data_IF_891110707527
#
_entry.id   IF_891110707527
#
_cell.length_a   1.000
_cell.length_b   1.000
_cell.length_c   1.000
_cell.angle_alpha   90.00
_cell.angle_beta   90.00
_cell.angle_gamma   90.00
#
_symmetry.space_group_name_H-M   'P 1'
#
loop_
_entity.id
_entity.type
_entity.pdbx_description
1 polymer ?
#
# COMPACT_ATOMS: atom_id res chain seq x y z
N UNK A 1 -33.42 12.04 42.09
CA UNK A 1 -32.31 11.01 42.36
C UNK A 1 -32.10 9.79 41.43
N UNK A 2 -32.72 9.30 40.98
CA UNK A 2 -32.87 7.84 40.54
C UNK A 2 -32.47 7.97 39.37
N UNK A 3 -33.20 8.97 38.60
CA UNK A 3 -33.14 9.20 37.27
C UNK A 3 -31.55 9.62 36.37
N UNK A 4 -31.15 10.11 37.55
CA UNK A 4 -29.44 10.40 37.54
C UNK A 4 -28.54 9.54 37.28
N UNK A 5 -28.40 8.42 37.83
CA UNK A 5 -27.85 6.93 37.87
C UNK A 5 -28.17 6.34 36.46
N UNK A 6 -29.03 6.34 35.94
CA UNK A 6 -29.45 5.94 34.80
C UNK A 6 -28.61 6.51 33.35
N UNK A 7 -28.47 7.59 33.52
CA UNK A 7 -27.81 8.48 32.95
C UNK A 7 -26.21 8.06 32.55
N UNK A 8 -25.51 8.03 34.15
CA UNK A 8 -24.23 7.96 34.40
C UNK A 8 -23.94 6.37 33.47
N UNK A 9 -24.66 5.01 33.77
CA UNK A 9 -24.01 4.23 33.26
C UNK A 9 -24.18 4.09 31.71
N UNK A 10 -24.94 4.85 30.75
CA UNK A 10 -25.25 4.74 29.62
C UNK A 10 -23.86 5.73 29.08
N UNK A 11 -23.24 6.74 29.68
CA UNK A 11 -21.98 7.44 29.28
C UNK A 11 -20.65 6.31 29.20
N UNK A 12 -20.93 5.42 29.82
CA UNK A 12 -19.65 4.65 30.33
C UNK A 12 -20.29 3.50 29.42
N UNK A 13 -20.98 2.95 28.82
CA UNK A 13 -20.88 1.96 28.01
C UNK A 13 -20.19 2.35 26.79
N UNK A 14 -20.72 3.90 26.70
CA UNK A 14 -20.32 4.58 24.95
C UNK A 14 -18.63 4.77 24.94
N UNK A 15 -17.90 5.18 26.07
CA UNK A 15 -16.46 5.12 25.84
C UNK A 15 -15.94 4.09 25.72
N UNK A 16 -16.90 2.73 26.07
CA UNK A 16 -16.22 1.42 26.02
C UNK A 16 -16.03 1.07 24.65
N UNK A 17 -16.82 1.09 23.88
CA UNK A 17 -17.02 1.14 22.71
C UNK A 17 -15.63 1.53 21.94
N UNK A 18 -15.67 2.78 22.13
CA UNK A 18 -14.24 3.71 21.42
C UNK A 18 -12.95 2.90 21.55
N UNK A 19 -12.51 2.44 22.83
CA UNK A 19 -11.69 1.94 22.88
C UNK A 19 -11.21 0.78 21.91
N UNK A 20 -12.39 -0.47 22.09
CA UNK A 20 -12.25 -1.65 21.05
C UNK A 20 -12.21 -1.47 19.83
N UNK A 21 -12.78 -0.10 19.08
CA UNK A 21 -12.34 0.18 17.91
C UNK A 21 -11.30 0.13 17.23
N UNK A 22 -10.54 1.25 18.19
CA UNK A 22 -9.00 1.49 17.83
C UNK A 22 -8.49 0.06 17.60
N UNK A 23 -8.56 -0.84 18.39
CA UNK A 23 -7.44 -2.01 19.21
C UNK A 23 -7.81 -3.02 17.66
N UNK A 24 -8.36 -2.94 16.90
CA UNK A 24 -8.43 -3.96 16.00
C UNK A 24 -8.00 -2.98 14.28
N UNK A 25 -6.73 -2.10 14.35
CA UNK A 25 -6.08 -1.69 13.32
C UNK A 25 -5.10 -3.10 12.63
N UNK A 26 -5.15 -2.97 11.27
CA UNK A 26 -4.22 -4.12 10.55
C UNK A 26 -2.84 -3.01 10.75
N UNK A 27 -1.64 -4.43 11.06
CA UNK A 27 -0.23 -3.59 11.09
C UNK A 27 0.07 -4.05 9.62
N UNK A 28 0.83 -3.26 9.20
CA UNK A 28 0.98 -3.15 7.67
C UNK A 28 2.96 -3.19 7.81
N UNK A 29 3.31 -3.52 8.72
CA UNK A 29 4.99 -3.70 8.57
C UNK A 29 5.05 -5.44 8.20
N UNK A 30 6.23 -5.41 7.62
CA UNK A 30 6.83 -6.42 6.76
C UNK A 30 6.54 -6.17 5.55
N UNK A 31 6.80 -7.95 4.59
CA UNK A 31 6.69 -7.95 3.64
C UNK A 31 5.48 -8.00 2.60
N UNK A 32 5.07 -7.35 1.65
CA UNK A 32 4.08 -7.65 0.79
C UNK A 32 4.38 -7.86 -0.97
N UNK A 33 4.18 -9.10 -1.76
CA UNK A 33 4.27 -9.27 -3.02
C UNK A 33 2.82 -8.55 -3.25
N UNK A 34 3.45 -7.70 -4.57
CA UNK A 34 2.54 -6.76 -5.11
C UNK A 34 2.31 -6.83 -6.51
N UNK A 35 1.11 -7.06 -6.89
CA UNK A 35 0.59 -7.30 -8.51
C UNK A 35 -0.18 -6.21 -8.64
N UNK A 36 0.01 -5.43 -9.85
CA UNK A 36 -0.36 -4.28 -10.06
C UNK A 36 -1.03 -4.60 -11.89
N UNK A 37 -2.20 -4.48 -11.91
CA UNK A 37 -2.70 -4.13 -13.17
C UNK A 37 -2.77 -3.13 -14.11
N UNK A 38 -2.36 -2.51 -14.95
CA UNK A 38 -2.72 -0.81 -15.39
C UNK A 38 -3.67 -1.47 -16.43
N UNK A 39 -4.53 -0.18 -16.66
CA UNK A 39 -5.59 -0.21 -17.56
C UNK A 39 -5.50 -0.96 -19.28
N UNK A 40 -4.28 -0.64 -19.54
CA UNK A 40 -3.94 -1.17 -20.88
C UNK A 40 -3.34 -3.27 -20.94
N UNK A 41 -3.98 -3.75 -19.65
CA UNK A 41 -3.57 -4.98 -19.13
C UNK A 41 -2.14 -4.88 -18.89
N UNK A 42 -1.77 -4.47 -18.68
CA UNK A 42 -0.30 -4.31 -18.62
C UNK A 42 0.09 -5.11 -16.52
N UNK A 43 0.81 -5.88 -16.77
CA UNK A 43 0.93 -6.93 -15.42
C UNK A 43 2.25 -5.96 -14.77
N UNK A 44 2.95 -5.64 -13.92
CA UNK A 44 3.87 -5.13 -12.85
C UNK A 44 3.91 -6.36 -11.74
N UNK A 45 4.88 -6.53 -11.38
CA UNK A 45 4.85 -7.00 -10.32
C UNK A 45 6.00 -6.53 -9.32
N UNK A 46 5.99 -6.39 -8.58
CA UNK A 46 6.77 -6.04 -7.06
C UNK A 46 6.48 -6.43 -5.27
N UNK A 47 7.83 -6.01 -4.62
CA UNK A 47 7.59 -6.14 -3.78
C UNK A 47 7.97 -4.75 -2.49
N UNK A 48 6.89 -4.88 -2.00
CA UNK A 48 7.06 -3.73 -0.99
C UNK A 48 7.23 -4.40 0.57
N UNK A 49 8.50 -3.76 0.94
CA UNK A 49 9.00 -4.16 2.65
C UNK A 49 8.47 -2.97 3.50
N UNK A 50 7.90 -3.09 4.29
CA UNK A 50 7.40 -1.83 5.06
C UNK A 50 7.74 -1.87 6.59
N UNK A 51 8.35 -0.97 7.12
CA UNK A 51 8.99 -0.78 8.24
C UNK A 51 7.91 0.08 9.57
N UNK A 52 8.31 -0.12 10.44
CA UNK A 52 7.44 0.89 11.50
C UNK A 52 7.03 1.98 11.47
N UNK A 53 8.40 2.86 11.07
CA UNK A 53 8.31 4.02 11.19
C UNK A 53 7.35 4.79 9.80
N UNK A 54 7.45 3.81 9.17
CA UNK A 54 6.62 4.96 7.75
C UNK A 54 7.03 4.84 6.47
N UNK A 55 8.19 3.92 6.53
CA UNK A 55 9.65 3.93 5.67
C UNK A 55 9.37 2.66 5.19
N UNK A 56 9.80 2.44 3.90
CA UNK A 56 9.97 1.09 3.42
C UNK A 56 10.40 1.29 1.81
N UNK A 57 10.62 -0.13 1.70
CA UNK A 57 11.19 -0.19 0.28
C UNK A 57 10.46 -1.15 -0.78
N UNK A 58 10.90 -0.57 -2.34
CA UNK A 58 10.08 -1.16 -3.40
C UNK A 58 10.96 -1.72 -4.08
N UNK A 59 11.08 -2.91 -4.55
CA UNK A 59 11.55 -3.52 -5.51
C UNK A 59 11.21 -4.62 -6.37
N UNK A 60 11.30 -3.92 -7.62
CA UNK A 60 10.71 -4.85 -8.53
C UNK A 60 10.74 -6.29 -8.98
N UNK A 61 9.95 -7.26 -9.32
CA UNK A 61 10.14 -8.58 -8.73
C UNK A 61 9.75 -9.24 -10.06
N UNK A 62 9.58 -8.42 -11.12
CA UNK A 62 9.37 -8.41 -12.72
C UNK A 62 10.71 -9.50 -13.16
N UNK A 63 10.52 -10.56 -13.96
CA UNK A 63 11.31 -11.03 -14.73
C UNK A 63 12.14 -10.43 -15.32
N UNK A 64 11.98 -9.61 -15.96
CA UNK A 64 12.61 -8.38 -16.80
C UNK A 64 13.65 -7.41 -16.31
N UNK A 65 13.24 -7.56 -14.45
CA UNK A 65 14.08 -6.01 -14.11
C UNK A 65 15.36 -7.21 -13.46
N UNK A 66 15.06 -8.21 -13.42
CA UNK A 66 16.50 -9.26 -12.89
C UNK A 66 17.32 -9.43 -13.92
N UNK A 67 17.25 -9.20 -15.35
CA UNK A 67 17.99 -9.44 -16.88
C UNK A 67 18.93 -7.83 -16.40
N UNK A 68 18.38 -7.02 -15.84
CA UNK A 68 18.93 -5.33 -16.02
C UNK A 68 19.41 -5.05 -14.92
N UNK A 69 19.63 -6.43 -13.73
CA UNK A 69 20.58 -6.00 -12.34
C UNK A 69 19.91 -4.45 -11.90
N UNK A 70 18.26 -4.16 -12.51
CA UNK A 70 17.38 -3.45 -11.76
C UNK A 70 16.98 -3.25 -11.20
N UNK A 71 16.80 -4.85 -9.95
CA UNK A 71 16.28 -5.19 -9.03
C UNK A 71 16.44 -5.08 -7.51
N UNK A 72 17.20 -3.65 -7.51
CA UNK A 72 18.15 -3.28 -6.38
C UNK A 72 16.77 -2.17 -5.52
N UNK A 73 16.69 -2.67 -4.24
CA UNK A 73 15.48 -1.64 -3.31
C UNK A 73 15.46 -0.43 -3.48
N UNK A 74 14.32 0.30 -3.86
CA UNK A 74 13.92 1.94 -4.37
C UNK A 74 13.77 2.09 -2.20
N UNK A 75 13.95 3.53 -2.17
CA UNK A 75 13.30 4.15 -0.99
C UNK A 75 11.79 4.36 -0.88
N UNK A 76 11.02 3.93 0.04
CA UNK A 76 9.36 4.04 -0.05
C UNK A 76 9.21 4.63 1.04
N UNK A 77 7.79 4.70 1.10
CA UNK A 77 7.28 5.42 2.19
C UNK A 77 5.86 4.54 2.16
N UNK A 78 5.20 4.56 3.38
CA UNK A 78 3.61 4.11 3.44
C UNK A 78 2.97 5.35 4.67
N UNK A 79 1.93 5.57 4.64
CA UNK A 79 1.12 6.45 5.35
C UNK A 79 -0.25 5.30 5.56
N UNK A 80 -0.89 5.48 6.91
CA UNK A 80 -2.36 4.78 7.47
C UNK A 80 -2.99 5.96 7.30
N UNK A 81 -4.64 5.72 6.85
CA UNK A 81 -5.06 6.68 6.63
C UNK A 81 -6.56 6.00 7.40
N UNK A 82 -7.67 6.95 7.52
CA UNK A 82 -9.36 6.69 8.36
C UNK A 82 -9.29 5.23 7.90
N UNK A 83 -9.93 4.33 8.69
CA UNK A 83 -10.20 3.12 9.09
C UNK A 83 -9.26 1.79 8.48
N UNK A 84 -9.04 1.41 7.16
CA UNK A 84 -8.52 0.41 6.91
C UNK A 84 -7.18 0.99 5.72
N UNK A 85 -7.57 1.76 5.59
CA UNK A 85 -6.91 2.44 4.45
C UNK A 85 -5.19 2.64 4.30
N UNK A 86 -4.39 2.76 3.21
CA UNK A 86 -3.13 2.42 3.39
C UNK A 86 -2.48 2.67 2.19
N UNK A 87 -1.55 3.42 1.84
CA UNK A 87 -0.79 4.39 0.45
C UNK A 87 0.50 4.05 1.08
N UNK A 88 1.00 3.81 -0.04
CA UNK A 88 2.15 3.27 -0.51
C UNK A 88 3.27 3.38 -1.44
N UNK A 89 4.16 4.84 -1.33
CA UNK A 89 4.90 5.62 -2.52
C UNK A 89 6.36 5.60 -2.51
N UNK A 90 6.55 5.58 -3.73
CA UNK A 90 7.96 5.49 -3.44
C UNK A 90 8.53 6.18 -5.16
N UNK A 91 9.34 5.60 -5.65
CA UNK A 91 10.15 5.85 -7.16
C UNK A 91 10.39 4.55 -7.38
N UNK A 92 10.12 4.11 -9.10
CA UNK A 92 10.08 2.93 -9.69
C UNK A 92 10.75 3.35 -10.99
N UNK A 93 11.65 2.27 -11.75
CA UNK A 93 12.09 2.25 -12.81
C UNK A 93 11.73 0.61 -13.55
N UNK A 94 10.51 1.11 -14.20
CA UNK A 94 10.06 0.05 -14.88
C UNK A 94 10.54 -0.24 -16.42
N UNK A 95 11.25 -1.63 -16.83
CA UNK A 95 11.92 -1.76 -18.09
C UNK A 95 10.54 -1.94 -19.18
N UNK A 96 11.07 -1.23 -19.89
CA UNK A 96 10.44 -1.40 -21.26
C UNK A 96 10.76 -1.84 -22.26
N UNK A 97 10.49 -3.27 -22.66
CA UNK A 97 11.29 -4.06 -23.54
C UNK A 97 13.04 -4.09 -23.69
N UNK A 98 14.12 -4.09 -24.28
CA UNK A 98 14.77 -4.61 -24.04
C UNK A 98 15.97 -3.46 -23.92
N UNK A 99 15.66 -2.47 -24.00
CA UNK A 99 16.88 -0.98 -23.38
C UNK A 99 16.17 -0.01 -22.86
N UNK A 100 14.57 -0.01 -22.88
CA UNK A 100 13.99 1.42 -22.34
C UNK A 100 13.51 1.14 -20.64
N UNK A 101 13.71 2.10 -19.99
CA UNK A 101 12.96 2.67 -18.82
C UNK A 101 11.91 3.44 -18.37
N UNK A 102 10.94 2.97 -17.45
CA UNK A 102 9.77 4.12 -17.32
C UNK A 102 9.88 4.50 -15.72
N UNK A 103 10.84 5.51 -15.30
CA UNK A 103 10.59 5.92 -14.34
C UNK A 103 9.77 6.97 -13.78
N UNK A 104 9.38 6.65 -12.70
CA UNK A 104 8.70 7.86 -12.13
C UNK A 104 8.31 7.35 -10.87
N UNK A 105 6.81 7.78 -10.52
CA UNK A 105 6.58 7.63 -9.10
C UNK A 105 5.34 6.76 -8.39
N UNK A 106 5.19 5.72 -7.88
CA UNK A 106 4.22 5.08 -8.12
C UNK A 106 3.45 5.60 -6.38
N UNK A 107 2.18 5.44 -6.57
CA UNK A 107 1.76 5.27 -5.53
C UNK A 107 -0.11 4.47 -5.65
N UNK A 108 0.28 3.29 -4.44
CA UNK A 108 -0.80 2.46 -4.16
C UNK A 108 -1.04 3.14 -3.04
N UNK A 109 -3.13 3.49 -3.33
CA UNK A 109 -3.71 3.81 -2.23
C UNK A 109 -4.82 2.25 -2.35
N UNK A 110 -5.24 1.48 -0.89
CA UNK A 110 -5.52 0.89 -0.65
C UNK A 110 -6.54 0.67 0.29
N UNK A 111 -7.24 -0.33 0.67
CA UNK A 111 -7.51 -0.94 1.34
C UNK A 111 -7.25 -2.37 2.43
N UNK A 112 -6.76 -2.41 3.53
CA UNK A 112 -7.09 -4.25 3.95
C UNK A 112 -8.34 -4.61 4.11
N UNK A 113 -8.63 -5.92 3.32
CA UNK A 113 -9.30 -6.98 2.97
C UNK A 113 -9.70 -7.65 3.88
N UNK A 114 -8.40 -8.49 4.24
CA UNK A 114 -7.79 -8.98 5.85
C UNK A 114 -6.31 -8.51 6.25
N UNK A 115 -6.04 -8.87 7.45
CA UNK A 115 -4.82 -8.67 8.07
C UNK A 115 -3.44 -8.79 6.77
N UNK A 116 -3.71 -9.49 5.99
CA UNK A 116 -2.65 -10.50 5.12
C UNK A 116 -3.13 -9.60 3.40
N UNK A 117 -4.25 -8.94 3.25
CA UNK A 117 -4.65 -8.47 1.83
C UNK A 117 -5.00 -7.48 2.07
N UNK A 118 -4.35 -6.50 0.78
CA UNK A 118 -4.65 -4.77 0.77
C UNK A 118 -5.06 -4.69 -0.60
N UNK A 119 -6.37 -4.30 -1.46
CA UNK A 119 -6.58 -4.39 -2.47
C UNK A 119 -6.57 -2.49 -2.98
N UNK A 120 -6.67 -2.42 -3.77
CA UNK A 120 -6.92 -1.05 -4.25
C UNK A 120 -6.65 -0.22 -5.38
N UNK A 121 -6.32 0.93 -5.61
CA UNK A 121 -5.63 1.79 -7.44
C UNK A 121 -4.55 1.84 -7.22
N UNK A 122 -3.55 2.10 -8.32
CA UNK A 122 -2.32 2.31 -8.68
C UNK A 122 -2.43 3.41 -9.33
N UNK A 123 -1.23 4.20 -9.28
CA UNK A 123 -1.28 5.41 -10.02
C UNK A 123 0.27 5.62 -10.34
N UNK A 124 0.95 5.79 -11.07
CA UNK A 124 1.98 6.14 -12.04
C UNK A 124 2.17 7.42 -12.78
N UNK A 125 2.97 7.94 -12.04
CA UNK A 125 3.76 9.79 -12.79
C UNK A 125 5.16 9.23 -13.59
N UNK A 126 4.74 9.74 -14.41
CA UNK A 126 6.47 9.88 -15.33
C UNK A 126 6.96 10.43 -14.92
N UNK A 127 8.25 10.51 -14.20
CA UNK A 127 9.57 11.09 -14.38
C UNK A 127 9.87 12.59 -15.09
N UNK A 128 9.66 11.55 -16.38
CA UNK A 128 10.18 12.33 -18.05
C UNK A 128 9.18 12.66 -19.10
N UNK A 129 8.74 13.10 -19.75
CA UNK A 129 7.76 13.50 -20.97
C UNK A 129 6.73 13.70 -20.43
N UNK A 130 5.96 14.24 -21.42
CA UNK A 130 4.38 14.50 -21.20
C UNK A 130 3.47 13.43 -21.62
N UNK A 131 4.17 12.80 -20.96
CA UNK A 131 2.39 11.64 -20.75
C UNK A 131 1.60 11.52 -20.06
N UNK A 132 0.10 11.13 -19.85
CA UNK A 132 -0.37 11.15 -18.97
C UNK A 132 -0.14 10.15 -17.80
N UNK A 133 -0.58 10.17 -16.56
CA UNK A 133 -0.14 9.17 -15.71
C UNK A 133 -0.99 7.72 -16.13
N UNK A 134 -0.06 6.51 -15.57
CA UNK A 134 -0.46 5.52 -16.20
C UNK A 134 -1.68 4.99 -14.44
N UNK A 135 -2.68 4.58 -14.97
CA UNK A 135 -3.89 4.15 -13.72
C UNK A 135 -4.35 2.76 -13.70
N UNK A 136 -4.22 2.02 -12.63
CA UNK A 136 -4.83 0.48 -12.61
C UNK A 136 -5.01 0.19 -11.25
N UNK A 137 -5.15 -1.13 -10.78
CA UNK A 137 -5.43 -1.37 -9.65
C UNK A 137 -4.40 -2.59 -9.34
N UNK A 138 -4.04 -2.78 -7.95
CA UNK A 138 -3.16 -3.86 -7.47
C UNK A 138 -3.77 -4.57 -6.50
N UNK A 139 -3.26 -5.47 -5.87
CA UNK A 139 -3.21 -6.78 -5.12
C UNK A 139 -2.32 -7.04 -4.21
N UNK A 140 -2.17 -6.63 -3.10
CA UNK A 140 -0.91 -6.74 -2.18
C UNK A 140 -1.02 -8.06 -0.96
N UNK A 141 -0.31 -9.23 -0.98
CA UNK A 141 -0.34 -9.85 -0.47
C UNK A 141 0.59 -10.28 0.64
N UNK A 142 0.69 -10.50 1.58
CA UNK A 142 1.37 -10.68 2.84
C UNK A 142 2.52 -11.94 2.75
N UNK A 143 3.66 -11.57 2.79
CA UNK A 143 4.76 -12.42 2.22
C UNK A 143 4.76 -13.18 3.76
N UNK A 144 4.92 -14.92 3.75
CA UNK A 144 4.91 -15.72 5.01
C UNK A 144 6.33 -16.09 5.20
N UNK A 145 6.87 -15.99 6.11
CA UNK A 145 7.96 -16.75 6.25
C UNK A 145 8.28 -18.44 6.71
#
# INVERSE_FOLDING_TARGET
>A
MKAARAIILVIAVNTLSFVLAEADSPNVTGSWKVDITFANDQHRFLRFDAQSDGKGSLTLTDPQAKVWAGASPSEAKWTAGEGNSITFSGPVEFPIGNVGRDAGTLTLKGKFDTPDLITGEVDFSPLVGDGPSKQGTFKAVREKK
#
